data_IF_309980751156
#
_entry.id   IF_309980751156
#
_cell.length_a   1.000
_cell.length_b   1.000
_cell.length_c   1.000
_cell.angle_alpha   90.00
_cell.angle_beta   90.00
_cell.angle_gamma   90.00
#
_symmetry.space_group_name_H-M   'P 1'
#
loop_
_entity.id
_entity.type
_entity.pdbx_description
1 polymer ?
#
# COMPACT_ATOMS: atom_id res chain seq x y z
N UNK A 1 12.49 13.77 -30.69
CA UNK A 1 11.39 13.46 -30.73
C UNK A 1 10.64 14.76 -31.07
N UNK A 2 9.43 14.52 -32.07
CA UNK A 2 8.78 15.59 -32.04
C UNK A 2 7.23 15.49 -31.42
N UNK A 3 7.02 16.41 -30.24
CA UNK A 3 5.65 16.07 -29.61
C UNK A 3 4.77 17.09 -30.68
N UNK A 4 3.19 16.47 -30.48
CA UNK A 4 2.08 17.04 -30.79
C UNK A 4 1.12 17.74 -29.34
N UNK A 5 0.17 18.89 -29.67
CA UNK A 5 -0.32 19.20 -28.31
C UNK A 5 -1.63 18.18 -28.58
N UNK A 6 -2.55 17.76 -27.92
CA UNK A 6 -3.69 17.40 -28.15
C UNK A 6 -4.51 17.48 -27.02
N UNK A 7 -5.87 17.96 -27.12
CA UNK A 7 -7.16 18.03 -26.15
C UNK A 7 -7.05 16.56 -25.60
N UNK A 8 -7.56 16.18 -24.51
CA UNK A 8 -8.02 15.31 -23.73
C UNK A 8 -9.37 14.66 -24.76
N UNK A 9 -10.15 15.51 -25.20
CA UNK A 9 -11.29 15.74 -26.00
C UNK A 9 -11.27 14.73 -27.57
N UNK A 10 -9.75 15.10 -28.12
CA UNK A 10 -9.42 14.68 -29.02
C UNK A 10 -8.74 13.25 -29.49
N UNK A 11 -8.42 12.46 -27.39
CA UNK A 11 -7.59 11.71 -27.83
C UNK A 11 -8.87 10.40 -27.14
N UNK A 12 -10.18 10.78 -27.21
CA UNK A 12 -10.87 9.70 -26.20
C UNK A 12 -12.19 9.16 -27.16
N UNK A 13 -12.66 8.35 -27.24
CA UNK A 13 -14.28 7.74 -27.61
C UNK A 13 -15.22 7.79 -27.14
N UNK A 14 -15.23 8.04 -25.55
CA UNK A 14 -16.08 8.21 -24.80
C UNK A 14 -15.59 8.30 -23.38
N UNK A 15 -16.46 9.47 -22.33
CA UNK A 15 -16.32 9.64 -21.17
C UNK A 15 -17.65 9.13 -20.32
N UNK A 16 -18.08 8.73 -19.35
CA UNK A 16 -18.95 8.53 -18.43
C UNK A 16 -18.69 8.66 -17.39
N UNK A 17 -19.37 9.63 -16.64
CA UNK A 17 -20.04 9.44 -14.69
C UNK A 17 -20.20 8.25 -14.16
N UNK A 18 -19.39 8.18 -13.21
CA UNK A 18 -20.20 7.31 -12.19
C UNK A 18 -22.02 7.32 -11.95
N UNK A 19 -22.30 6.12 -11.41
CA UNK A 19 -24.04 6.09 -11.01
C UNK A 19 -24.33 7.03 -9.94
N UNK A 20 -25.77 8.08 -9.96
CA UNK A 20 -25.88 9.09 -8.81
C UNK A 20 -25.56 7.59 -7.54
N UNK A 21 -25.82 7.91 -6.39
CA UNK A 21 -25.32 7.32 -4.86
C UNK A 21 -26.64 7.00 -4.84
N UNK A 22 -28.10 7.29 -4.96
CA UNK A 22 -29.11 6.65 -5.10
C UNK A 22 -29.39 5.20 -5.69
N UNK A 23 -28.65 5.00 -6.86
CA UNK A 23 -28.71 4.02 -7.76
C UNK A 23 -27.93 2.83 -7.78
N UNK A 24 -27.22 3.00 -6.23
CA UNK A 24 -26.27 1.95 -5.71
C UNK A 24 -26.51 2.17 -3.97
N UNK A 25 -27.20 1.68 -3.71
CA UNK A 25 -27.85 1.17 -2.14
C UNK A 25 -27.21 0.23 -1.49
N UNK A 26 -26.64 -0.05 -0.24
CA UNK A 26 -26.08 -0.91 0.28
C UNK A 26 -27.08 -2.40 0.22
N UNK A 27 -28.12 -2.43 0.02
CA UNK A 27 -29.03 -3.38 -0.84
C UNK A 27 -28.89 -4.06 -1.63
N UNK A 28 -27.98 -3.35 -2.41
CA UNK A 28 -28.01 -3.70 -3.95
C UNK A 28 -26.66 -4.45 -4.11
N UNK A 29 -25.90 -5.15 -2.55
CA UNK A 29 -24.45 -5.72 -3.10
C UNK A 29 -24.69 -6.86 -2.38
N UNK A 30 -24.22 -7.77 -3.27
CA UNK A 30 -24.30 -9.30 -3.28
C UNK A 30 -22.95 -10.05 -2.80
N UNK A 31 -22.71 -11.19 -2.39
CA UNK A 31 -21.61 -11.99 -2.59
C UNK A 31 -20.49 -12.14 -3.46
N UNK A 32 -21.64 -12.28 -4.59
CA UNK A 32 -20.27 -12.22 -6.05
C UNK A 32 -21.03 -11.76 -7.12
N UNK A 33 -20.23 -11.64 -8.44
CA UNK A 33 -21.17 -10.76 -9.64
C UNK A 33 -20.34 -9.66 -10.19
N UNK A 34 -20.64 -8.34 -10.52
CA UNK A 34 -19.61 -7.89 -11.38
C UNK A 34 -19.13 -6.76 -9.77
N UNK A 35 -17.66 -6.68 -10.24
CA UNK A 35 -16.87 -5.93 -8.82
C UNK A 35 -17.50 -4.20 -9.19
N UNK A 36 -17.18 -3.73 -7.62
CA UNK A 36 -17.99 -2.23 -8.06
C UNK A 36 -16.67 -1.68 -7.48
N UNK A 37 -16.17 -0.46 -8.16
CA UNK A 37 -14.52 -0.10 -7.77
C UNK A 37 -15.21 1.04 -6.73
N UNK A 38 -13.95 0.99 -5.82
CA UNK A 38 -13.88 2.34 -4.68
C UNK A 38 -12.66 2.68 -5.20
N UNK A 39 -12.23 3.69 -4.24
CA UNK A 39 -10.98 4.56 -3.88
C UNK A 39 -10.02 4.17 -3.41
N UNK A 40 -9.72 2.68 -3.21
CA UNK A 40 -8.63 2.02 -2.77
C UNK A 40 -8.59 0.72 -3.86
N UNK A 41 -9.53 1.03 -4.82
CA UNK A 41 -9.01 -0.23 -5.98
C UNK A 41 -7.98 0.92 -7.10
N UNK A 42 -7.96 2.45 -6.76
CA UNK A 42 -7.13 3.50 -7.22
C UNK A 42 -5.77 4.69 -6.99
N UNK A 43 -5.38 3.27 -6.29
CA UNK A 43 -4.01 3.80 -5.49
C UNK A 43 -2.72 3.63 -5.91
N UNK A 44 -2.77 2.84 -7.14
CA UNK A 44 -1.52 2.89 -8.17
C UNK A 44 -2.04 3.31 -9.54
N UNK A 45 -0.75 2.72 -10.49
CA UNK A 45 -1.23 3.24 -12.41
C UNK A 45 -2.24 2.25 -12.21
N UNK A 46 -2.30 0.87 -11.97
CA UNK A 46 -2.67 -0.23 -12.73
C UNK A 46 -4.72 -0.03 -11.56
N UNK A 47 -5.52 -0.67 -12.07
CA UNK A 47 -6.58 -1.45 -11.06
C UNK A 47 -6.11 -2.11 -10.18
N UNK A 48 -6.03 -1.50 -8.83
CA UNK A 48 -6.21 -3.05 -7.78
C UNK A 48 -7.29 -3.84 -7.66
N UNK A 49 -6.92 -5.12 -8.03
CA UNK A 49 -8.62 -6.34 -7.99
C UNK A 49 -8.06 -6.56 -6.13
N UNK A 50 -8.08 -6.08 -5.35
CA UNK A 50 -8.63 -6.28 -4.01
C UNK A 50 -9.68 -5.37 -3.25
N UNK A 51 -10.66 -6.00 -2.28
CA UNK A 51 -11.50 -6.23 -1.08
C UNK A 51 -12.88 -5.65 -2.11
N UNK A 52 -13.04 -6.07 -3.14
CA UNK A 52 -14.43 -5.47 -4.02
C UNK A 52 -15.98 -6.32 -3.11
N UNK A 53 -16.64 -4.90 -3.42
CA UNK A 53 -17.97 -5.51 -3.40
C UNK A 53 -19.09 -5.62 -4.69
N UNK A 54 -19.78 -6.36 -4.57
CA UNK A 54 -19.99 -7.25 -6.25
C UNK A 54 -21.98 -6.77 -5.96
N UNK A 55 -22.48 -6.43 -7.71
CA UNK A 55 -23.39 -6.01 -7.64
C UNK A 55 -24.19 -7.38 -8.66
N UNK A 56 -25.32 -7.83 -8.60
CA UNK A 56 -25.56 -8.70 -9.85
C UNK A 56 -25.61 -8.01 -11.30
N UNK A 57 -25.66 -9.15 -11.98
CA UNK A 57 -25.16 -8.64 -13.72
C UNK A 57 -26.21 -7.56 -13.93
N UNK A 58 -27.77 -8.33 -13.67
CA UNK A 58 -28.82 -7.56 -14.21
C UNK A 58 -28.46 -5.91 -13.56
N UNK A 59 -28.21 -5.42 -12.65
CA UNK A 59 -28.09 -4.19 -11.91
C UNK A 59 -26.68 -3.91 -12.37
N UNK A 60 -25.79 -4.13 -12.62
CA UNK A 60 -24.35 -3.81 -13.80
C UNK A 60 -24.96 -3.33 -14.98
N UNK A 61 -26.20 -3.67 -15.82
CA UNK A 61 -26.77 -3.89 -17.11
C UNK A 61 -27.69 -2.62 -16.57
N UNK A 62 -28.22 -2.52 -16.04
CA UNK A 62 -29.24 -1.05 -15.34
C UNK A 62 -28.29 -0.01 -14.93
N UNK A 63 -27.05 0.27 -14.93
CA UNK A 63 -26.55 0.96 -14.66
C UNK A 63 -25.69 1.43 -15.87
N UNK A 64 -25.91 1.63 -17.15
CA UNK A 64 -25.30 1.50 -18.38
C UNK A 64 -24.09 1.93 -18.31
N UNK A 65 -23.51 3.14 -18.73
CA UNK A 65 -22.25 4.30 -18.84
C UNK A 65 -21.46 3.85 -17.90
N UNK A 66 -21.76 3.50 -16.32
CA UNK A 66 -21.06 3.39 -15.51
C UNK A 66 -20.36 2.22 -15.49
N UNK A 67 -20.00 1.15 -16.42
CA UNK A 67 -19.76 0.07 -16.58
C UNK A 67 -18.45 0.62 -17.63
N UNK A 68 -17.41 0.23 -16.41
CA UNK A 68 -15.83 0.03 -17.02
C UNK A 68 -15.18 -1.26 -17.39
N UNK A 69 -14.37 -1.54 -18.28
CA UNK A 69 -14.23 -2.53 -19.18
C UNK A 69 -12.35 -2.21 -18.88
N UNK A 70 -12.35 -3.50 -19.60
CA UNK A 70 -10.47 -3.70 -20.03
C UNK A 70 -10.11 -2.42 -20.92
N UNK A 71 -8.82 -1.90 -20.45
CA UNK A 71 -8.26 -0.87 -21.27
C UNK A 71 -9.31 0.32 -21.24
N UNK A 72 -10.01 0.48 -20.36
CA UNK A 72 -11.45 2.06 -20.19
C UNK A 72 -10.13 2.74 -18.79
N UNK A 73 -10.06 4.05 -18.83
CA UNK A 73 -9.31 4.64 -17.32
C UNK A 73 -10.15 5.11 -16.66
N UNK A 74 -9.52 4.94 -14.99
CA UNK A 74 -11.01 5.19 -14.07
C UNK A 74 -10.37 6.34 -12.90
N UNK A 75 -11.22 7.69 -13.03
CA UNK A 75 -10.73 8.75 -12.15
C UNK A 75 -11.01 8.75 -11.05
N UNK A 76 -11.03 9.53 -10.48
CA UNK A 76 -11.40 9.73 -8.79
C UNK A 76 -11.96 11.57 -8.67
N UNK A 77 -13.48 12.05 -8.70
CA UNK A 77 -14.00 12.87 -8.97
C UNK A 77 -13.98 13.65 -7.86
N UNK A 78 -14.30 12.90 -6.47
CA UNK A 78 -14.59 13.62 -5.03
C UNK A 78 -14.34 12.56 -4.45
N UNK A 79 -13.26 12.77 -3.26
CA UNK A 79 -12.89 12.56 -1.93
C UNK A 79 -11.26 12.16 -2.39
N UNK A 80 -10.48 11.50 -2.14
CA UNK A 80 -9.22 11.24 -2.76
C UNK A 80 -8.89 11.49 -4.09
N UNK A 81 -9.00 12.93 -4.27
CA UNK A 81 -8.71 13.38 -5.52
C UNK A 81 -7.19 13.11 -6.22
N UNK A 82 -7.25 12.99 -7.40
CA UNK A 82 -5.72 12.60 -8.37
C UNK A 82 -5.51 11.46 -8.89
N UNK A 83 -6.54 10.44 -8.37
CA UNK A 83 -6.77 9.11 -8.24
C UNK A 83 -6.87 9.03 -9.88
N UNK A 84 -6.15 8.33 -10.58
CA UNK A 84 -6.35 7.75 -12.08
C UNK A 84 -5.44 6.51 -12.21
N UNK A 85 -6.74 5.28 -12.49
CA UNK A 85 -5.96 4.19 -13.29
C UNK A 85 -6.38 3.48 -14.36
N UNK A 86 -5.53 2.70 -15.56
CA UNK A 86 -6.16 1.90 -16.28
C UNK A 86 -6.51 0.57 -15.92
N UNK A 87 -7.95 -0.23 -16.71
CA UNK A 87 -7.66 -1.16 -16.39
C UNK A 87 -7.04 -2.22 -17.18
N UNK A 88 -6.36 -3.03 -16.47
CA UNK A 88 -5.49 -4.43 -17.33
C UNK A 88 -6.18 -4.55 -18.60
N UNK A 89 -5.97 -5.24 -19.61
CA UNK A 89 -6.00 -5.84 -20.37
C UNK A 89 -6.29 -7.82 -19.58
N UNK A 90 -5.15 -8.04 -18.89
CA UNK A 90 -5.00 -9.12 -17.99
C UNK A 90 -6.20 -9.42 -16.60
N UNK A 91 -6.94 -8.35 -16.63
CA UNK A 91 -7.31 -8.02 -15.40
C UNK A 91 -8.52 -9.32 -15.17
N UNK A 92 -8.89 -10.04 -13.98
CA UNK A 92 -9.73 -10.78 -13.41
C UNK A 92 -10.61 -10.90 -14.04
N UNK A 93 -11.71 -9.74 -14.25
CA UNK A 93 -12.80 -9.03 -14.61
C UNK A 93 -12.98 -8.72 -15.59
N UNK A 94 -13.73 -8.39 -16.66
CA UNK A 94 -14.10 -8.03 -18.19
C UNK A 94 -14.86 -6.70 -18.19
N UNK A 95 -15.42 -6.67 -16.72
CA UNK A 95 -16.14 -5.49 -16.54
C UNK A 95 -16.42 -5.49 -14.99
N UNK A 96 -16.21 -4.13 -14.68
CA UNK A 96 -16.62 -3.45 -13.28
C UNK A 96 -17.79 -2.08 -13.33
N UNK A 97 -18.06 -2.06 -12.50
CA UNK A 97 -18.95 -0.96 -12.48
C UNK A 97 -18.20 0.20 -11.47
N UNK A 98 -18.17 1.51 -12.31
CA UNK A 98 -17.71 2.60 -11.09
C UNK A 98 -18.01 2.96 -9.96
N UNK A 99 -18.26 3.69 -9.14
CA UNK A 99 -18.52 4.15 -7.83
C UNK A 99 -18.95 5.82 -8.61
N UNK A 100 -19.94 6.11 -7.57
CA UNK A 100 -20.58 7.66 -7.68
C UNK A 100 -19.33 8.76 -7.95
N UNK A 101 -18.48 8.52 -7.76
CA UNK A 101 -16.92 9.78 -6.96
C UNK A 101 -16.13 9.01 -8.00
N UNK A 102 -16.02 8.64 -9.27
CA UNK A 102 -15.64 8.54 -10.13
C UNK A 102 -16.16 8.49 -11.88
N UNK A 103 -15.17 8.85 -12.84
CA UNK A 103 -16.05 8.53 -13.86
C UNK A 103 -14.86 7.95 -14.74
N UNK A 104 -15.38 7.46 -15.68
CA UNK A 104 -14.28 6.74 -16.77
C UNK A 104 -14.06 7.37 -18.20
N UNK A 105 -12.95 7.18 -18.81
CA UNK A 105 -12.68 7.21 -19.99
C UNK A 105 -12.19 6.11 -20.94
N UNK A 106 -12.37 6.31 -22.21
CA UNK A 106 -12.25 5.41 -23.41
C UNK A 106 -11.18 5.62 -23.89
N UNK A 107 -9.98 5.92 -24.40
CA UNK A 107 -9.09 6.25 -25.20
C UNK A 107 -9.26 5.49 -26.42
N UNK A 108 -9.44 6.43 -27.67
CA UNK A 108 -9.17 6.22 -29.28
C UNK A 108 -7.75 5.44 -29.45
N UNK A 109 -7.42 5.27 -30.55
CA UNK A 109 -5.72 4.87 -31.26
C UNK A 109 -4.83 6.12 -31.25
N UNK A 110 -5.18 7.35 -30.67
CA UNK A 110 -4.04 7.88 -30.37
C UNK A 110 -3.49 7.89 -29.64
N UNK A 111 -3.95 7.50 -28.36
CA UNK A 111 -3.04 7.18 -26.74
C UNK A 111 -3.41 5.68 -26.62
N UNK A 112 -2.08 5.70 -25.62
CA UNK A 112 -2.29 4.19 -25.48
C UNK A 112 -3.09 4.20 -23.71
N UNK A 113 -3.66 3.83 -23.22
CA UNK A 113 -4.53 4.25 -21.67
C UNK A 113 -3.55 4.33 -20.79
N UNK A 114 -2.41 3.34 -20.68
CA UNK A 114 -1.60 3.26 -19.51
C UNK A 114 -0.55 4.17 -20.00
N UNK A 115 0.11 4.67 -21.13
CA UNK A 115 0.65 6.11 -21.34
C UNK A 115 0.30 7.24 -20.74
N UNK A 116 -1.21 7.31 -20.91
CA UNK A 116 -1.75 8.79 -20.44
C UNK A 116 -2.27 8.47 -18.83
N UNK A 117 -2.50 7.74 -18.57
CA UNK A 117 -2.35 7.50 -16.83
C UNK A 117 -1.07 7.62 -16.81
N UNK A 118 -0.01 7.36 -17.01
CA UNK A 118 1.56 7.28 -16.46
C UNK A 118 1.63 9.10 -16.58
N UNK A 119 1.07 9.75 -17.92
CA UNK A 119 1.25 11.57 -17.98
C UNK A 119 0.89 12.06 -16.64
N UNK A 120 -0.38 11.50 -16.35
CA UNK A 120 -1.12 12.08 -15.30
C UNK A 120 -0.57 11.76 -13.49
N UNK A 121 0.28 10.84 -13.33
CA UNK A 121 0.92 10.05 -12.59
C UNK A 121 2.24 11.24 -12.34
N UNK A 122 2.68 12.56 -13.48
CA UNK A 122 3.93 13.27 -13.22
C UNK A 122 3.53 14.33 -12.44
N UNK A 123 4.23 15.20 -12.11
CA UNK A 123 3.61 16.59 -11.21
C UNK A 123 3.27 17.62 -12.58
N UNK A 124 3.25 17.60 -13.55
CA UNK A 124 2.87 18.38 -14.36
C UNK A 124 1.38 17.52 -14.76
N UNK A 125 1.21 16.57 -14.85
CA UNK A 125 -0.08 15.73 -15.16
C UNK A 125 -1.09 16.21 -14.20
N UNK A 126 -0.52 15.69 -12.86
CA UNK A 126 -1.43 15.74 -11.71
C UNK A 126 -1.54 17.18 -11.39
N UNK A 127 -0.77 18.40 -11.65
CA UNK A 127 -1.11 19.81 -11.51
C UNK A 127 -2.36 19.93 -12.66
N UNK A 128 -2.06 19.64 -14.07
CA UNK A 128 -3.16 19.96 -14.75
C UNK A 128 -4.29 19.41 -14.08
N UNK A 129 -4.34 17.88 -14.00
CA UNK A 129 -5.90 17.49 -13.43
C UNK A 129 -6.64 17.79 -12.12
N UNK A 130 -5.57 18.72 -11.20
CA UNK A 130 -6.17 19.14 -9.87
C UNK A 130 -6.56 20.73 -10.11
N UNK A 131 -5.97 21.15 -11.54
CA UNK A 131 -6.15 22.83 -11.19
C UNK A 131 -7.61 22.93 -11.34
N UNK A 132 -8.75 22.66 -11.29
CA UNK A 132 -10.23 22.95 -10.23
C UNK A 132 -10.71 22.21 -9.47
N UNK A 133 -9.98 21.75 -8.59
CA UNK A 133 -10.36 21.29 -7.54
C UNK A 133 -10.61 22.26 -6.11
N UNK A 134 -12.03 21.79 -5.58
CA UNK A 134 -12.32 22.71 -5.36
C UNK A 134 -12.03 21.98 -3.51
N UNK A 135 -11.85 22.97 -2.46
CA UNK A 135 -11.21 22.04 -1.00
C UNK A 135 -12.10 22.19 -0.09
N UNK A 136 -13.26 22.86 -0.49
CA UNK A 136 -14.75 23.82 0.40
C UNK A 136 -15.31 22.19 0.78
N UNK A 137 -15.51 21.71 2.06
CA UNK A 137 -16.48 20.42 2.48
C UNK A 137 -15.26 19.21 1.72
N UNK A 138 -15.86 18.43 1.21
CA UNK A 138 -15.22 17.19 0.52
C UNK A 138 -14.58 17.49 -0.66
N UNK A 139 -13.55 17.22 -0.94
CA UNK A 139 -12.59 17.67 -1.73
C UNK A 139 -13.27 17.36 -3.35
N UNK A 140 -13.11 18.04 -4.53
CA UNK A 140 -13.96 17.46 -5.64
C UNK A 140 -13.43 18.19 -6.72
N UNK A 141 -13.54 17.57 -8.11
CA UNK A 141 -13.36 18.52 -9.09
C UNK A 141 -14.57 19.08 -9.95
N UNK A 142 -14.36 20.50 -10.15
CA UNK A 142 -15.26 21.01 -10.47
C UNK A 142 -15.81 20.79 -11.81
N UNK A 143 -17.20 20.55 -12.74
CA UNK A 143 -17.50 19.75 -13.93
C UNK A 143 -16.17 18.69 -14.30
N UNK A 144 -16.29 17.52 -13.51
CA UNK A 144 -14.88 16.50 -13.93
C UNK A 144 -14.87 16.15 -15.19
N UNK A 145 -16.15 15.65 -15.97
CA UNK A 145 -15.79 15.53 -17.02
C UNK A 145 -15.77 16.55 -18.02
N UNK A 146 -16.22 17.36 -17.77
CA UNK A 146 -15.83 18.89 -18.97
C UNK A 146 -14.16 19.55 -18.93
N UNK A 147 -14.02 19.27 -17.95
CA UNK A 147 -12.74 20.02 -17.11
C UNK A 147 -11.68 19.03 -17.73
N UNK A 148 -11.86 17.80 -17.51
CA UNK A 148 -10.96 17.11 -18.11
C UNK A 148 -10.71 16.23 -19.56
N UNK A 149 -11.34 16.82 -20.46
CA UNK A 149 -11.56 17.33 -21.56
C UNK A 149 -10.94 18.21 -22.51
N UNK A 150 -11.38 19.34 -21.69
CA UNK A 150 -10.00 20.32 -21.88
C UNK A 150 -8.42 20.98 -21.60
N UNK A 151 -8.23 19.32 -20.99
CA UNK A 151 -6.61 19.72 -20.44
C UNK A 151 -6.03 19.00 -22.04
N UNK A 152 -4.88 20.10 -22.14
CA UNK A 152 -3.86 20.11 -23.05
C UNK A 152 -2.80 18.70 -22.57
N UNK A 153 -2.29 17.58 -23.69
CA UNK A 153 -1.32 17.34 -23.23
C UNK A 153 -0.52 16.97 -24.36
N UNK A 154 0.66 16.95 -24.18
CA UNK A 154 1.64 16.83 -25.23
C UNK A 154 2.20 15.28 -25.34
N UNK A 155 2.06 14.84 -26.53
CA UNK A 155 1.86 12.74 -27.28
C UNK A 155 3.10 13.02 -28.05
N UNK A 156 4.30 11.71 -27.90
CA UNK A 156 4.66 11.52 -28.96
C UNK A 156 4.12 10.57 -29.51
N UNK A 157 4.41 10.05 -31.07
CA UNK A 157 4.21 9.12 -31.93
C UNK A 157 4.03 7.79 -30.85
N UNK A 158 3.05 7.20 -31.76
CA UNK A 158 2.75 6.03 -31.06
C UNK A 158 3.71 5.00 -30.34
N UNK A 159 4.66 4.77 -31.24
CA UNK A 159 5.90 3.75 -31.29
C UNK A 159 7.37 4.28 -30.02
N UNK A 160 6.66 5.40 -29.45
CA UNK A 160 7.39 6.00 -28.36
C UNK A 160 6.73 5.86 -27.19
N UNK A 161 5.23 6.10 -27.22
CA UNK A 161 4.35 5.76 -26.31
C UNK A 161 4.50 4.35 -25.80
N UNK A 162 4.59 3.14 -26.50
CA UNK A 162 4.62 1.93 -26.60
C UNK A 162 5.72 1.76 -25.88
N UNK A 163 6.68 2.35 -26.14
CA UNK A 163 7.87 2.08 -25.68
C UNK A 163 8.50 2.79 -24.07
N UNK A 164 7.81 3.53 -23.62
CA UNK A 164 8.09 4.65 -22.36
C UNK A 164 7.02 3.41 -20.91
N UNK A 165 5.70 3.17 -22.23
CA UNK A 165 4.88 2.08 -21.39
C UNK A 165 5.33 1.03 -20.81
N UNK A 166 6.34 0.41 -21.94
CA UNK A 166 7.04 -0.97 -21.38
C UNK A 166 7.88 -0.60 -20.65
N UNK A 167 8.51 0.40 -20.41
CA UNK A 167 9.49 0.25 -19.77
C UNK A 167 9.03 0.51 -17.96
N UNK A 168 8.33 1.49 -18.20
CA UNK A 168 7.62 1.86 -17.00
C UNK A 168 6.93 0.74 -16.42
N UNK A 169 5.74 -0.07 -17.20
CA UNK A 169 5.16 -1.13 -16.80
C UNK A 169 6.55 -2.62 -16.19
N UNK A 170 7.70 -2.48 -16.81
CA UNK A 170 8.15 -3.57 -16.43
C UNK A 170 8.89 -3.29 -14.83
N UNK A 171 9.48 -2.01 -14.34
CA UNK A 171 9.27 -1.96 -13.22
C UNK A 171 8.01 -2.14 -12.20
N UNK A 172 7.13 -1.57 -12.91
CA UNK A 172 5.82 -1.95 -12.03
C UNK A 172 5.79 -3.58 -11.69
N UNK A 173 5.80 -4.24 -12.95
CA UNK A 173 5.41 -5.63 -12.51
C UNK A 173 6.39 -6.31 -11.55
N UNK A 174 7.72 -5.76 -11.66
CA UNK A 174 8.87 -6.15 -10.76
C UNK A 174 8.35 -6.20 -9.32
N UNK A 175 7.58 -4.44 -8.69
CA UNK A 175 7.50 -4.44 -7.87
C UNK A 175 6.00 -5.29 -7.24
N UNK A 176 5.15 -5.42 -8.11
CA UNK A 176 3.75 -6.01 -7.63
C UNK A 176 4.45 -7.92 -7.42
N UNK A 177 5.62 -8.13 -7.89
CA UNK A 177 5.83 -9.61 -8.16
C UNK A 177 6.53 -9.85 -6.96
N UNK A 178 7.14 -8.95 -6.47
CA UNK A 178 7.47 -9.02 -5.45
C UNK A 178 7.12 -8.53 -3.68
N UNK A 179 6.08 -8.25 -4.58
CA UNK A 179 5.18 -7.63 -2.94
C UNK A 179 4.31 -8.99 -2.99
N UNK A 180 3.90 -9.66 -4.19
CA UNK A 180 3.08 -11.18 -4.35
C UNK A 180 3.80 -12.34 -3.30
N UNK A 181 5.32 -12.41 -3.81
CA UNK A 181 6.15 -13.00 -2.91
C UNK A 181 6.06 -12.99 -1.48
N UNK A 182 6.36 -11.35 -1.32
CA UNK A 182 6.29 -11.05 0.22
C UNK A 182 4.97 -11.40 0.95
N UNK A 183 3.76 -11.18 0.45
CA UNK A 183 3.17 -11.85 0.79
C UNK A 183 2.49 -13.43 1.61
N UNK A 184 2.99 -14.35 0.22
CA UNK A 184 3.07 -15.61 -0.04
C UNK A 184 4.42 -15.99 0.89
N UNK A 185 5.32 -15.28 1.24
CA UNK A 185 6.50 -15.60 2.19
C UNK A 185 5.75 -15.58 4.10
N UNK A 186 5.24 -13.85 3.80
CA UNK A 186 4.61 -13.90 4.94
C UNK A 186 3.48 -14.88 5.49
N UNK A 187 2.84 -15.40 4.53
CA UNK A 187 1.77 -16.12 5.08
C UNK A 187 2.67 -17.65 5.62
N UNK A 188 3.18 -18.21 4.80
CA UNK A 188 4.23 -19.22 5.43
C UNK A 188 4.60 -19.36 6.44
N UNK A 189 5.36 -17.89 7.02
CA UNK A 189 6.00 -17.57 8.57
C UNK A 189 4.67 -17.43 9.46
N UNK A 190 3.55 -17.13 9.18
CA UNK A 190 2.33 -17.22 10.12
C UNK A 190 2.01 -18.69 10.35
N UNK A 191 2.16 -19.54 9.50
CA UNK A 191 1.52 -20.64 9.37
C UNK A 191 2.61 -21.70 10.41
N UNK A 192 4.27 -21.68 10.05
CA UNK A 192 4.79 -22.04 10.69
C UNK A 192 4.94 -21.36 12.51
N UNK A 193 4.57 -20.42 12.68
CA UNK A 193 4.11 -19.90 14.41
C UNK A 193 2.94 -20.33 14.40
N UNK A 194 1.52 -20.49 13.96
CA UNK A 194 0.77 -20.60 14.05
C UNK A 194 0.82 -22.43 14.82
N UNK A 195 1.80 -23.50 13.98
CA UNK A 195 2.21 -24.82 14.24
C UNK A 195 3.18 -24.15 15.47
N UNK A 196 3.63 -23.88 15.81
CA UNK A 196 4.64 -23.75 16.53
C UNK A 196 3.59 -23.38 18.03
N UNK A 197 2.51 -22.75 18.29
CA UNK A 197 1.46 -22.65 18.96
C UNK A 197 0.81 -23.53 19.42
N UNK A 198 0.25 -24.51 18.50
CA UNK A 198 -0.35 -24.99 18.33
C UNK A 198 0.46 -27.32 18.88
N UNK A 199 1.99 -27.05 18.80
CA UNK A 199 2.58 -28.18 19.39
C UNK A 199 2.66 -27.87 20.54
N UNK A 200 2.69 -26.49 21.39
CA UNK A 200 3.22 -26.82 22.77
C UNK A 200 1.78 -26.50 24.09
N UNK A 201 2.00 -27.31 24.41
CA UNK A 201 0.48 -27.50 25.23
C UNK A 201 0.49 -26.39 26.35
N UNK A 202 2.20 -26.10 26.99
CA UNK A 202 1.86 -25.23 28.61
C UNK A 202 1.88 -23.76 28.02
N UNK A 203 0.79 -23.30 28.54
CA UNK A 203 0.65 -21.52 28.53
C UNK A 203 1.67 -21.02 29.71
N UNK A 204 2.66 -20.90 30.39
CA UNK A 204 3.23 -20.71 31.56
C UNK A 204 3.92 -19.61 31.27
N UNK A 205 4.34 -19.01 30.22
CA UNK A 205 5.08 -17.77 29.81
C UNK A 205 4.11 -16.58 29.20
N UNK A 206 4.87 -15.34 29.42
CA UNK A 206 4.22 -14.04 28.85
C UNK A 206 5.27 -13.59 28.20
N UNK A 207 4.60 -12.68 27.27
CA UNK A 207 5.58 -11.97 26.27
C UNK A 207 6.42 -11.16 26.68
N UNK A 208 6.78 -10.93 27.87
CA UNK A 208 7.74 -10.05 28.51
C UNK A 208 8.73 -11.31 29.22
N UNK A 209 8.68 -12.42 28.65
CA UNK A 209 9.37 -13.80 29.04
C UNK A 209 10.47 -13.55 27.47
N UNK A 210 9.91 -13.58 26.87
CA UNK A 210 10.39 -13.52 25.54
C UNK A 210 10.99 -11.97 24.88
N UNK A 211 10.27 -10.86 25.12
CA UNK A 211 10.87 -9.81 24.37
C UNK A 211 10.71 -8.57 25.98
N UNK A 212 11.50 -7.61 25.36
CA UNK A 212 12.03 -6.45 26.27
C UNK A 212 10.85 -5.85 25.54
N UNK A 213 10.39 -4.83 26.56
CA UNK A 213 9.03 -3.57 25.78
C UNK A 213 9.74 -2.64 26.14
N UNK A 214 9.58 -1.94 24.67
CA UNK A 214 10.36 -0.38 24.79
C UNK A 214 12.06 -0.30 25.15
N UNK A 215 12.95 -0.75 25.06
CA UNK A 215 13.92 -0.96 25.60
C UNK A 215 14.79 0.73 25.43
N UNK A 216 15.34 0.92 26.47
CA UNK A 216 16.51 1.90 26.05
C UNK A 216 17.37 2.01 25.59
N UNK A 217 17.40 2.83 24.45
CA UNK A 217 18.79 3.21 23.50
C UNK A 217 19.22 4.94 23.77
N UNK A 218 20.46 4.57 23.41
CA UNK A 218 21.24 5.47 23.14
C UNK A 218 20.74 6.54 21.37
N UNK A 219 20.53 7.47 21.72
CA UNK A 219 20.14 8.10 20.79
C UNK A 219 20.17 9.78 21.22
N UNK A 220 21.50 10.44 20.87
CA UNK A 220 21.51 11.83 21.08
C UNK A 220 20.29 12.90 20.93
N UNK A 221 19.92 13.90 21.54
CA UNK A 221 19.19 15.08 21.17
C UNK A 221 19.77 15.57 19.98
N UNK A 222 19.04 16.04 18.91
CA UNK A 222 18.83 16.31 17.37
C UNK A 222 20.64 15.40 16.88
N UNK A 223 20.86 14.62 17.20
CA UNK A 223 21.18 14.03 16.24
C UNK A 223 20.24 13.08 14.91
N UNK A 224 21.03 13.22 14.07
CA UNK A 224 19.68 12.78 12.73
C UNK A 224 20.06 11.36 12.43
N UNK A 225 19.18 10.85 12.88
CA UNK A 225 18.65 9.41 12.43
C UNK A 225 17.36 8.93 11.47
N UNK A 226 17.12 7.72 11.16
CA UNK A 226 15.92 7.41 10.44
C UNK A 226 14.96 7.76 11.04
N UNK A 227 13.48 8.14 10.77
CA UNK A 227 12.66 8.55 11.44
C UNK A 227 11.82 7.48 10.32
N UNK A 228 10.84 6.56 11.23
CA UNK A 228 9.85 5.78 10.74
C UNK A 228 8.18 6.55 11.51
N UNK A 229 7.62 6.72 10.65
CA UNK A 229 6.03 7.52 11.23
C UNK A 229 5.26 6.29 10.75
N UNK A 230 3.82 6.98 11.52
CA UNK A 230 2.63 6.05 11.62
C UNK A 230 2.32 5.51 10.32
N UNK A 231 2.76 6.13 9.71
CA UNK A 231 2.03 6.23 8.03
C UNK A 231 2.84 5.23 7.15
N UNK A 232 4.05 5.05 7.23
CA UNK A 232 5.19 4.09 6.94
C UNK A 232 4.62 2.83 7.32
N UNK A 233 4.21 2.48 8.61
CA UNK A 233 3.63 1.17 9.13
C UNK A 233 3.05 0.73 8.08
N UNK A 234 2.69 -0.95 7.54
CA UNK A 234 2.53 -1.42 6.80
C UNK A 234 1.02 -1.96 7.87
N UNK A 235 -0.26 -2.33 6.92
CA UNK A 235 -1.12 -2.82 7.56
C UNK A 235 -1.57 -4.24 7.15
N UNK A 236 -0.52 -4.66 6.05
CA UNK A 236 -0.14 -6.12 5.55
C UNK A 236 1.70 -6.49 5.45
N UNK A 237 2.09 -5.82 5.05
CA UNK A 237 3.44 -5.75 4.73
C UNK A 237 4.68 -6.22 6.18
N UNK A 238 5.56 -6.51 6.09
CA UNK A 238 6.47 -6.55 7.34
C UNK A 238 7.33 -5.65 7.66
N UNK A 239 7.88 -5.14 6.80
CA UNK A 239 8.42 -4.05 6.77
C UNK A 239 7.88 -2.96 6.60
N UNK A 240 8.57 -1.50 6.95
CA UNK A 240 8.26 0.07 6.96
C UNK A 240 8.15 0.27 5.09
N UNK A 241 7.50 1.13 4.98
CA UNK A 241 7.20 1.34 3.35
C UNK A 241 8.50 2.50 2.58
N UNK A 242 9.34 3.00 4.21
CA UNK A 242 10.54 3.78 3.90
C UNK A 242 10.46 4.42 4.97
N UNK A 243 11.43 5.61 4.78
CA UNK A 243 11.60 6.03 6.53
C UNK A 243 12.46 7.72 5.91
N UNK A 244 12.42 8.42 6.67
CA UNK A 244 13.48 9.87 6.47
C UNK A 244 14.33 10.17 7.44
N UNK A 245 15.36 10.95 7.09
CA UNK A 245 16.64 11.65 8.14
C UNK A 245 15.97 12.54 8.23
N UNK A 246 15.67 12.54 9.89
CA UNK A 246 15.38 13.78 10.65
C UNK A 246 16.13 13.34 11.30
N UNK A 247 16.27 14.94 13.00
CA UNK A 247 16.45 15.46 13.80
C UNK A 247 16.08 14.78 15.04
N UNK A 248 17.01 13.68 15.71
CA UNK A 248 15.84 13.04 17.04
C UNK A 248 15.44 14.26 17.92
N UNK A 249 14.07 14.30 17.91
CA UNK A 249 13.43 15.20 18.95
C UNK A 249 12.70 15.01 20.20
N UNK A 250 12.66 12.98 19.99
CA UNK A 250 11.90 12.44 20.95
C UNK A 250 11.02 11.30 19.73
N UNK A 251 10.14 10.34 20.64
CA UNK A 251 9.62 9.22 19.86
C UNK A 251 10.39 7.78 20.72
N UNK A 252 9.85 6.65 19.81
CA UNK A 252 10.36 5.71 20.33
C UNK A 252 11.61 5.29 19.56
N UNK A 253 12.50 4.34 20.72
CA UNK A 253 14.08 4.36 19.96
C UNK A 253 13.80 3.05 19.51
N UNK A 254 14.64 2.34 18.42
CA UNK A 254 14.48 0.94 18.48
C UNK A 254 15.96 0.64 17.11
N UNK A 255 16.22 -1.10 17.23
CA UNK A 255 17.14 -1.20 16.59
C UNK A 255 17.05 -2.53 15.42
N UNK A 256 17.61 -2.90 14.46
CA UNK A 256 17.68 -4.64 14.24
C UNK A 256 17.33 -5.49 14.93
N UNK A 257 16.30 -6.14 14.52
CA UNK A 257 15.30 -7.25 15.48
C UNK A 257 14.58 -7.18 16.55
N UNK A 258 13.82 -5.43 16.34
CA UNK A 258 13.00 -5.19 16.82
C UNK A 258 11.40 -5.43 16.10
N UNK A 259 10.47 -5.54 16.35
CA UNK A 259 9.23 -5.49 15.93
C UNK A 259 8.57 -3.79 16.63
N UNK A 260 8.02 -3.15 15.79
CA UNK A 260 7.25 -1.99 16.18
C UNK A 260 5.67 -2.39 16.24
N UNK A 261 4.58 -1.68 16.95
CA UNK A 261 3.25 -2.43 17.55
C UNK A 261 3.01 -1.08 17.38
N UNK A 262 1.68 -0.60 16.71
CA UNK A 262 1.15 0.33 17.24
C UNK A 262 0.10 0.26 18.03
N UNK A 263 0.22 0.97 19.60
CA UNK A 263 -0.49 0.91 20.33
C UNK A 263 -2.03 1.73 20.55
N UNK A 264 -2.36 2.58 19.07
CA UNK A 264 -3.37 3.61 19.49
C UNK A 264 -4.62 3.15 18.16
N UNK A 265 -5.60 3.78 18.14
CA UNK A 265 -6.84 3.29 17.40
C UNK A 265 -6.46 4.66 16.39
N UNK A 266 -7.18 4.14 15.19
CA UNK A 266 -7.33 2.35 14.50
C UNK A 266 -6.29 2.13 14.17
N UNK A 267 -4.85 2.15 14.58
CA UNK A 267 -3.72 1.87 13.65
C UNK A 267 -3.66 0.01 14.52
N UNK A 268 -3.31 0.08 15.89
CA UNK A 268 -3.57 -1.41 16.16
C UNK A 268 -4.64 -2.21 15.54
N UNK A 269 -6.00 -1.37 15.53
CA UNK A 269 -6.98 -2.25 14.96
C UNK A 269 -7.05 -2.86 13.78
N UNK A 270 -6.26 -1.85 12.32
CA UNK A 270 -5.70 -1.88 11.56
C UNK A 270 -4.38 -2.99 11.08
N UNK A 271 -3.70 -3.79 12.11
CA UNK A 271 -2.77 -4.48 11.85
C UNK A 271 -1.75 -3.57 11.99
N UNK A 272 -1.02 -2.09 11.69
CA UNK A 272 -0.04 -1.45 11.60
C UNK A 272 1.29 -2.11 12.54
N UNK A 273 1.74 -2.48 11.66
CA UNK A 273 3.25 -3.22 12.67
C UNK A 273 4.21 -3.28 11.58
N UNK A 274 5.64 -3.33 12.20
CA UNK A 274 6.72 -3.55 11.38
C UNK A 274 7.68 -4.33 11.80
N UNK A 275 8.53 -4.83 10.93
CA UNK A 275 9.90 -6.01 11.90
C UNK A 275 11.47 -4.93 11.26
N UNK A 276 12.04 -4.69 12.16
CA UNK A 276 13.14 -3.82 11.88
C UNK A 276 14.52 -4.41 11.72
N UNK A 277 14.91 -4.38 10.31
CA UNK A 277 15.64 -5.76 9.72
C UNK A 277 16.51 -4.97 9.22
N UNK A 278 17.17 -3.65 8.53
CA UNK A 278 17.89 -2.67 7.17
C UNK A 278 17.90 -1.41 8.19
N UNK A 279 18.73 -1.36 9.05
CA UNK A 279 19.26 -0.66 9.51
C UNK A 279 21.24 -1.21 9.37
N UNK A 280 21.93 0.31 9.69
CA UNK A 280 23.12 -0.06 9.65
C UNK A 280 23.50 -1.17 10.76
N UNK A 281 24.92 -1.60 11.30
CA UNK A 281 25.16 -2.16 12.35
C UNK A 281 25.13 -0.99 13.07
N UNK A 282 24.66 -1.51 14.26
CA UNK A 282 24.83 -0.89 15.67
C UNK A 282 23.93 0.66 15.33
N UNK A 283 23.60 1.00 14.06
CA UNK A 283 22.19 1.98 14.36
C UNK A 283 21.35 2.14 14.77
N UNK A 284 20.71 3.29 15.58
CA UNK A 284 19.38 3.58 16.07
C UNK A 284 18.79 4.20 15.95
N UNK A 285 17.16 3.95 15.13
CA UNK A 285 16.02 4.92 14.60
C UNK A 285 15.59 5.10 15.72
N UNK A 286 14.39 5.47 14.85
CA UNK A 286 13.40 6.52 15.94
C UNK A 286 12.14 6.43 15.33
N UNK A 287 11.42 6.68 16.17
CA UNK A 287 9.41 6.76 15.41
C UNK A 287 8.24 7.86 16.52
N UNK A 288 7.32 7.26 16.11
CA UNK A 288 5.84 7.69 16.83
C UNK A 288 6.11 7.09 18.11
N UNK A 289 5.65 8.56 19.18
CA UNK A 289 5.26 7.89 20.53
C UNK A 289 4.44 6.74 20.82
N UNK A 290 3.61 6.38 19.34
CA UNK A 290 2.13 5.93 19.84
C UNK A 290 2.87 4.15 19.29
N UNK A 291 4.15 4.23 19.41
CA UNK A 291 4.85 2.79 19.38
C UNK A 291 5.16 2.26 20.80
N UNK A 292 4.32 0.67 20.72
CA UNK A 292 5.32 -0.39 21.68
C UNK A 292 6.40 -1.03 20.81
N UNK A 293 7.71 -1.03 21.22
CA UNK A 293 8.69 -1.75 20.86
C UNK A 293 8.91 -2.99 21.37
N UNK A 294 8.72 -4.20 20.90
CA UNK A 294 9.49 -5.51 21.09
C UNK A 294 10.75 -6.17 20.56
N UNK A 295 11.38 -6.26 21.64
CA UNK A 295 12.77 -6.31 21.46
C UNK A 295 13.21 -8.09 21.87
N UNK A 296 13.96 -8.87 21.33
CA UNK A 296 14.04 -9.65 21.20
C UNK A 296 14.59 -10.12 22.80
N UNK A 297 14.24 -11.14 23.72
CA UNK A 297 15.22 -11.79 24.57
C UNK A 297 15.95 -13.17 24.40
N UNK A 298 17.26 -13.10 24.40
CA UNK A 298 17.72 -14.15 24.93
C UNK A 298 18.04 -14.99 23.46
N UNK A 299 17.36 -16.33 23.26
CA UNK A 299 17.18 -17.00 22.23
C UNK A 299 15.64 -16.54 21.43
N UNK A 300 15.50 -16.01 21.89
CA UNK A 300 14.03 -15.20 21.27
C UNK A 300 14.23 -14.95 19.68
N UNK A 301 13.78 -15.77 18.45
CA UNK A 301 13.83 -15.65 17.38
C UNK A 301 13.51 -13.95 17.09
N UNK A 302 13.96 -13.31 16.62
CA UNK A 302 13.26 -11.78 16.48
C UNK A 302 12.04 -11.97 15.66
N UNK A 303 12.30 -12.80 15.06
CA UNK A 303 10.94 -12.87 13.33
C UNK A 303 9.72 -13.24 14.39
N UNK A 304 9.80 -14.47 15.47
CA UNK A 304 8.76 -14.92 15.98
C UNK A 304 7.75 -13.82 16.66
N UNK A 305 8.47 -12.90 17.23
CA UNK A 305 7.35 -10.82 17.80
C UNK A 305 7.00 -10.65 16.79
N UNK A 306 7.90 -10.97 15.89
CA UNK A 306 6.38 -9.73 14.56
C UNK A 306 5.70 -11.17 14.08
N UNK A 307 5.55 -11.97 13.72
CA UNK A 307 4.75 -13.17 13.61
C UNK A 307 3.69 -12.65 14.84
N UNK A 308 3.96 -13.35 16.30
CA UNK A 308 2.92 -12.63 17.37
C UNK A 308 2.41 -11.63 17.40
N UNK A 309 2.86 -10.60 17.07
CA UNK A 309 2.13 -8.96 16.78
C UNK A 309 1.53 -9.01 15.70
N UNK A 310 1.39 -9.83 14.75
CA UNK A 310 0.33 -9.89 13.86
C UNK A 310 -0.73 -11.52 14.13
N UNK A 311 -0.08 -12.24 14.66
CA UNK A 311 -1.19 -13.08 15.31
C UNK A 311 -2.60 -12.68 15.63
N UNK A 312 -3.82 -13.54 15.26
CA UNK A 312 -4.73 -12.55 15.63
C UNK A 312 -5.42 -12.25 17.28
N UNK A 313 -5.03 -13.51 17.97
CA UNK A 313 -5.22 -13.89 19.56
C UNK A 313 -4.90 -12.91 20.30
N UNK A 314 -3.66 -12.25 19.74
CA UNK A 314 -2.95 -11.38 20.43
C UNK A 314 -3.30 -9.90 20.31
N UNK A 315 -3.80 -9.90 18.81
CA UNK A 315 -4.62 -8.58 18.29
C UNK A 315 -5.73 -8.43 19.24
N UNK A 316 -6.19 -9.52 18.91
CA UNK A 316 -7.57 -9.53 19.81
C UNK A 316 -7.96 -9.09 21.51
N UNK A 317 -6.56 -9.97 21.78
CA UNK A 317 -6.34 -9.44 23.22
C UNK A 317 -6.06 -8.03 23.33
N UNK A 318 -4.93 -7.51 22.33
CA UNK A 318 -4.62 -5.93 22.46
C UNK A 318 -5.57 -5.17 22.44
N UNK A 319 -6.56 -5.19 21.08
CA UNK A 319 -7.78 -4.44 21.30
C UNK A 319 -8.51 -4.48 22.68
N UNK A 320 -9.24 -5.74 23.24
CA UNK A 320 -9.94 -5.52 24.15
C UNK A 320 -9.06 -4.98 24.97
N UNK A 321 -7.86 -5.14 25.71
CA UNK A 321 -7.47 -3.84 26.36
C UNK A 321 -7.40 -2.83 26.08
N UNK A 322 -7.48 -2.25 25.48
CA UNK A 322 -7.27 -0.79 25.42
C UNK A 322 -7.60 0.08 26.44
N UNK A 323 -7.55 1.35 26.32
CA UNK A 323 -8.13 1.91 27.61
C UNK A 323 -8.09 3.37 26.85
N UNK A 324 -8.92 4.07 27.22
CA UNK A 324 -9.00 5.85 26.47
C UNK A 324 -10.34 6.54 26.26
N UNK A 325 -10.76 7.73 25.64
CA UNK A 325 -11.71 7.84 25.11
C UNK A 325 -11.78 7.34 23.68
N UNK A 326 -13.18 7.76 23.19
CA UNK A 326 -13.65 6.92 22.04
C UNK A 326 -12.33 7.91 20.69
N UNK A 327 -11.60 6.36 19.74
CA UNK A 327 -11.45 7.24 18.74
C UNK A 327 -9.68 7.34 19.46
N UNK A 328 -9.44 7.51 20.70
CA UNK A 328 -7.48 7.72 21.54
C UNK A 328 -7.61 6.77 22.06
N UNK A 329 -8.12 5.68 22.44
CA UNK A 329 -8.04 4.61 22.78
C UNK A 329 -6.18 3.98 22.75
N UNK A 330 -5.74 3.10 23.79
CA UNK A 330 -4.61 2.80 23.52
C UNK A 330 -4.27 1.67 24.97
N UNK A 331 -3.19 0.84 24.08
CA UNK A 331 -3.05 -0.48 25.11
C UNK A 331 -1.65 0.08 25.40
N UNK A 332 -0.84 -0.66 26.94
CA UNK A 332 0.07 -0.11 27.80
C UNK A 332 0.99 -1.07 27.31
N UNK A 333 1.81 -0.57 27.41
CA UNK A 333 2.93 -2.08 27.20
C UNK A 333 3.37 -3.05 28.34
N UNK A 334 2.71 -2.95 29.56
CA UNK A 334 2.73 -3.60 30.22
C UNK A 334 1.79 -4.65 30.24
N UNK A 335 0.23 -4.13 29.67
CA UNK A 335 -0.51 -4.93 29.21
C UNK A 335 -0.55 -6.08 27.87
N UNK A 336 0.55 -5.87 27.41
CA UNK A 336 1.20 -6.26 26.20
C UNK A 336 2.05 -7.61 27.07
N UNK A 337 2.90 -6.92 27.74
CA UNK A 337 3.77 -7.75 28.24
C UNK A 337 2.98 -9.04 28.89
N UNK A 338 2.24 -8.75 29.62
CA UNK A 338 1.06 -9.79 30.65
C UNK A 338 0.34 -11.53 29.53
N UNK A 339 0.47 -11.05 27.88
CA UNK A 339 0.18 -11.69 27.51
C UNK A 339 0.24 -13.07 27.04
N UNK A 340 -0.27 -14.43 27.91
CA UNK A 340 0.14 -15.63 28.02
C UNK A 340 0.73 -16.25 26.46
N UNK A 341 1.56 -16.81 26.20
CA UNK A 341 2.24 -17.88 25.45
C UNK A 341 2.54 -19.02 26.01
N UNK A 342 2.47 -19.96 25.16
CA UNK A 342 3.58 -21.12 25.69
C UNK A 342 5.02 -21.44 25.99
N UNK A 343 5.43 -22.14 26.83
CA UNK A 343 6.97 -22.33 27.02
C UNK A 343 7.41 -22.85 25.78
N UNK A 344 7.88 -22.24 25.42
CA UNK A 344 9.02 -22.40 24.18
C UNK A 344 10.40 -23.37 24.52
N UNK A 345 10.33 -24.27 24.06
CA UNK A 345 11.81 -25.29 24.19
C UNK A 345 13.38 -24.70 23.31
N UNK A 346 14.02 -24.76 23.61
CA UNK A 346 15.02 -24.33 22.85
C UNK A 346 15.35 -24.85 21.51
N UNK A 347 15.28 -25.63 21.08
CA UNK A 347 15.12 -27.01 19.92
C UNK A 347 13.97 -26.38 18.92
N UNK A 348 12.84 -26.06 19.62
CA UNK A 348 11.78 -25.59 18.82
C UNK A 348 12.22 -24.01 18.05
N UNK A 349 12.62 -23.32 19.35
CA UNK A 349 12.89 -22.11 18.58
C UNK A 349 13.91 -21.75 17.88
N UNK A 350 14.98 -22.84 17.46
CA UNK A 350 15.85 -23.24 16.77
C UNK A 350 15.56 -23.21 15.05
N UNK A 351 14.11 -24.65 15.25
CA UNK A 351 13.44 -24.90 14.19
C UNK A 351 13.11 -23.58 13.46
N UNK A 352 12.50 -23.15 14.29
CA UNK A 352 11.46 -21.93 13.90
C UNK A 352 12.38 -20.98 13.08
N UNK A 353 13.74 -20.51 13.93
CA UNK A 353 14.70 -19.59 13.25
C UNK A 353 15.01 -19.82 12.16
N UNK A 354 15.25 -21.26 11.73
CA UNK A 354 16.07 -21.77 10.29
C UNK A 354 15.13 -21.93 9.34
N UNK A 355 14.05 -22.10 10.07
CA UNK A 355 12.81 -22.18 8.92
C UNK A 355 12.42 -20.39 7.93
N UNK A 356 12.21 -19.56 9.11
CA UNK A 356 11.46 -18.17 9.02
C UNK A 356 12.23 -17.18 8.72
N UNK A 357 13.62 -17.32 9.29
CA UNK A 357 14.54 -15.74 8.81
C UNK A 357 14.91 -16.27 8.14
N UNK A 358 15.12 -16.95 6.75
CA UNK A 358 14.98 -16.93 5.50
C UNK A 358 14.11 -16.64 4.80
N UNK A 359 12.68 -16.31 5.06
CA UNK A 359 11.64 -15.91 4.55
C UNK A 359 12.02 -14.42 4.67
N UNK A 360 12.06 -13.87 5.83
CA UNK A 360 12.22 -12.40 6.24
C UNK A 360 13.37 -11.86 5.73
N UNK A 361 14.62 -12.41 5.39
CA UNK A 361 15.91 -12.33 4.56
C UNK A 361 15.20 -11.44 3.36
N UNK A 362 14.66 -12.54 2.48
CA UNK A 362 14.17 -12.37 1.04
C UNK A 362 13.23 -11.22 1.25
N UNK A 363 11.95 -11.00 2.27
CA UNK A 363 11.07 -10.07 2.36
C UNK A 363 11.86 -8.39 2.29
N UNK A 364 12.85 -8.55 3.13
CA UNK A 364 13.72 -7.62 3.20
C UNK A 364 14.52 -7.06 2.00
N UNK A 365 15.01 -7.92 1.30
CA UNK A 365 15.62 -7.66 0.19
C UNK A 365 14.43 -7.51 -1.02
N UNK A 366 13.38 -7.48 -1.07
CA UNK A 366 12.50 -7.41 -1.67
C UNK A 366 11.50 -6.19 -1.64
N UNK A 367 11.41 -5.83 -0.13
CA UNK A 367 11.07 -4.71 -0.09
C UNK A 367 11.90 -3.56 0.10
N UNK A 368 13.48 -3.49 0.24
CA UNK A 368 14.43 -2.86 -0.16
C UNK A 368 14.46 -2.44 -1.65
N UNK A 369 14.42 -3.71 -2.31
CA UNK A 369 14.67 -3.23 -4.22
C UNK A 369 13.08 -2.85 -4.53
N UNK A 370 11.75 -2.62 -3.98
CA UNK A 370 10.76 -1.81 -4.06
C UNK A 370 10.78 -0.71 -4.07
N UNK A 371 11.47 -0.24 -2.54
CA UNK A 371 11.58 1.29 -2.39
C UNK A 371 12.31 1.69 -3.09
N UNK A 372 13.91 1.46 -4.13
CA UNK A 372 14.55 1.81 -5.37
C UNK A 372 13.76 1.88 -6.20
N UNK A 373 13.16 0.91 -6.65
CA UNK A 373 12.30 0.97 -8.10
C UNK A 373 11.42 1.83 -7.67
N UNK A 374 10.60 1.83 -6.86
CA UNK A 374 9.69 3.36 -6.97
C UNK A 374 10.28 4.32 -7.02
N UNK A 375 11.59 5.13 -6.54
CA UNK A 375 12.51 5.64 -6.47
C UNK A 375 12.69 6.07 -8.08
N UNK A 376 13.49 4.74 -8.74
CA UNK A 376 13.92 4.94 -10.09
C UNK A 376 12.16 5.30 -11.03
N UNK A 377 11.41 4.71 -10.69
CA UNK A 377 10.32 4.97 -11.24
C UNK A 377 10.01 6.57 -11.48
N UNK A 378 9.36 6.91 -10.41
CA UNK A 378 9.25 8.31 -9.69
C UNK A 378 10.13 9.36 -10.69
N UNK A 379 11.56 8.99 -11.05
CA UNK A 379 12.48 9.71 -11.31
C UNK A 379 12.44 9.78 -13.06
N UNK A 380 12.31 8.48 -13.36
CA UNK A 380 12.05 8.42 -14.65
C UNK A 380 10.91 8.63 -15.26
N UNK A 381 9.85 8.90 -14.56
CA UNK A 381 8.38 9.03 -15.66
C UNK A 381 8.40 10.19 -16.08
N UNK A 382 8.84 11.65 -15.61
CA UNK A 382 8.46 12.48 -15.92
C UNK A 382 9.79 13.03 -17.02
N UNK A 383 11.31 12.24 -16.85
CA UNK A 383 12.27 12.70 -18.35
C UNK A 383 11.45 12.01 -19.56
N UNK A 384 10.69 10.36 -19.09
CA UNK A 384 10.63 9.88 -20.41
C UNK A 384 9.55 10.50 -20.89
N UNK A 385 8.75 11.15 -20.01
CA UNK A 385 7.02 11.75 -20.38
C UNK A 385 7.54 13.21 -21.33
N UNK A 386 8.69 13.67 -20.94
CA UNK A 386 8.97 14.90 -21.56
C UNK A 386 9.46 15.14 -22.61
N UNK A 387 10.62 13.52 -22.92
CA UNK A 387 11.45 13.14 -23.86
C UNK A 387 13.17 13.47 -23.84
N UNK A 388 13.10 13.89 -22.55
CA UNK A 388 14.66 14.08 -22.01
C UNK A 388 15.70 13.05 -21.69
N UNK A 389 14.97 11.75 -21.71
CA UNK A 389 15.73 10.54 -22.39
C UNK A 389 14.65 10.04 -23.22
N UNK A 390 15.89 9.82 -24.17
CA UNK A 390 15.63 9.07 -25.38
C UNK A 390 15.65 7.24 -25.40
N UNK A 391 14.20 7.25 -25.45
CA UNK A 391 14.10 5.80 -25.65
C UNK A 391 14.23 4.90 -27.04
N UNK A 392 14.38 5.11 -27.47
CA UNK A 392 14.68 4.75 -28.79
C UNK A 392 16.08 3.84 -28.91
N UNK A 393 16.94 4.19 -27.99
CA UNK A 393 17.93 3.47 -27.58
C UNK A 393 17.83 2.34 -26.64
N UNK A 394 16.98 2.53 -25.76
CA UNK A 394 17.09 1.20 -24.75
C UNK A 394 16.73 0.12 -25.24
N UNK A 395 17.04 -1.06 -24.85
CA UNK A 395 17.18 -2.24 -25.38
C UNK A 395 16.73 -2.75 -23.71
N UNK A 396 15.26 -3.58 -23.65
CA UNK A 396 14.79 -4.14 -22.94
C UNK A 396 15.01 -5.51 -22.98
#
# INVERSE_FOLDING_TARGET
>A
MSYETYRVADLIDEIAMGPFGSNIKVSCFVDSGVPVLNGSNLDDFSLSEKAFRYVTREKADSLNKANAHRGDIVITHRGTLGQIVFIPQDSRYDRYVISQSQFRVRCNDKVLPEYLVYYFHTPIGQHKLLSNASQVGVPALARPSSTFQQIEVELPELSIQKRVVEIITAIQKKIENNQELNDNLQQQAFSVFDNLIANTENNDCNVSDYAYLNPKRALAKKQMARSIDMSQLSTSGAFPSGWEMKPFNGGMRFANGDTLLARITPCLENGKTAFIDFLDDGEVAFGSTEYIVLAPKNDTPPEMLYCLARYPAFVDYAVKNMNGSSGRQRVSAETIGQYRLPTFDKHSLVLFKEVVSPMFLNMRYNSLENMRLAELRDVLLPKLMSGEIDVSAVQL
#
